data_IF_379241180301
#
_entry.id   IF_379241180301
#
_cell.length_a   1.000
_cell.length_b   1.000
_cell.length_c   1.000
_cell.angle_alpha   90.00
_cell.angle_beta   90.00
_cell.angle_gamma   90.00
#
_symmetry.space_group_name_H-M   'P 1'
#
loop_
_entity.id
_entity.type
_entity.pdbx_description
1 polymer ?
#
# COMPACT_ATOMS: atom_id res chain seq x y z
N UNK A 1 -18.15 3.62 -0.30
CA UNK A 1 -17.03 2.77 -0.82
C UNK A 1 -16.90 3.22 -2.24
N UNK A 2 -16.33 4.20 -2.68
CA UNK A 2 -16.32 4.83 -4.34
C UNK A 2 -15.52 4.02 -4.84
N UNK A 3 -15.47 2.93 -5.38
CA UNK A 3 -14.33 2.06 -5.78
C UNK A 3 -13.49 3.09 -7.00
N UNK A 4 -13.03 4.16 -7.10
CA UNK A 4 -12.18 4.86 -7.95
C UNK A 4 -10.54 4.07 -7.64
N UNK A 5 -10.16 3.67 -8.68
CA UNK A 5 -8.69 3.21 -8.37
C UNK A 5 -7.89 5.08 -8.59
N UNK A 6 -7.05 4.69 -6.95
CA UNK A 6 -6.42 5.69 -6.68
C UNK A 6 -5.04 5.48 -7.61
N UNK A 7 -4.40 6.39 -7.75
CA UNK A 7 -2.92 6.64 -7.63
C UNK A 7 -2.03 6.25 -6.54
N UNK A 8 -1.14 5.65 -6.62
CA UNK A 8 -0.29 4.76 -5.34
C UNK A 8 -0.06 6.08 -4.42
N UNK A 9 0.67 7.35 -5.14
CA UNK A 9 0.75 8.35 -3.77
C UNK A 9 -0.11 9.03 -3.70
N UNK A 10 -0.92 9.13 -4.20
CA UNK A 10 -2.49 9.53 -3.63
C UNK A 10 -2.81 8.57 -2.47
N UNK A 11 -3.04 8.01 -2.60
CA UNK A 11 -3.26 6.98 -1.76
C UNK A 11 -2.27 6.60 -0.01
N UNK A 12 -1.26 6.74 -0.60
CA UNK A 12 -0.10 6.72 0.66
C UNK A 12 -0.32 8.08 1.04
N UNK A 13 -0.32 9.68 0.42
CA UNK A 13 -0.84 10.46 1.56
C UNK A 13 -2.13 10.34 1.97
N UNK A 14 -3.01 9.89 1.48
CA UNK A 14 -4.48 9.92 2.25
C UNK A 14 -4.95 9.24 3.52
N UNK A 15 -3.62 8.26 3.55
CA UNK A 15 -3.12 7.71 4.63
C UNK A 15 -2.31 7.94 5.39
N UNK A 16 -1.78 8.57 4.72
CA UNK A 16 -0.25 9.15 5.96
C UNK A 16 0.81 7.55 6.51
N UNK A 17 0.97 7.65 5.20
CA UNK A 17 1.72 6.18 4.92
C UNK A 17 2.97 6.69 4.27
N UNK A 18 4.19 6.14 4.66
CA UNK A 18 5.32 6.55 4.69
C UNK A 18 5.74 6.67 3.71
N UNK A 19 6.98 7.68 2.93
CA UNK A 19 7.55 7.33 1.66
C UNK A 19 8.13 5.98 1.63
N UNK A 20 9.05 5.66 2.80
CA UNK A 20 9.30 4.40 2.44
C UNK A 20 8.27 3.04 2.13
N UNK A 21 7.09 3.04 2.23
CA UNK A 21 5.95 2.57 2.04
C UNK A 21 5.88 2.39 0.32
N UNK A 22 5.43 3.97 -0.17
CA UNK A 22 5.53 4.32 -0.99
C UNK A 22 6.87 3.55 -2.28
N UNK A 23 8.05 3.77 -1.61
CA UNK A 23 8.71 3.65 -2.27
C UNK A 23 8.89 1.75 -2.77
N UNK A 24 8.98 1.19 -2.05
CA UNK A 24 8.64 -0.20 -1.60
C UNK A 24 7.42 -0.63 -2.84
N UNK A 25 6.49 0.03 -2.91
CA UNK A 25 5.61 -0.35 -4.16
C UNK A 25 5.65 -0.28 -4.98
N UNK A 26 6.20 1.26 -5.27
CA UNK A 26 6.73 1.36 -6.89
C UNK A 26 7.73 0.46 -7.47
N UNK A 27 8.75 0.17 -6.43
CA UNK A 27 9.82 -0.46 -7.01
C UNK A 27 9.38 -1.96 -7.60
N UNK A 28 8.22 -2.35 -6.93
CA UNK A 28 7.87 -3.72 -7.37
C UNK A 28 6.74 -3.64 -8.28
N UNK A 29 6.43 -2.41 -9.16
CA UNK A 29 5.46 -2.32 -9.97
C UNK A 29 3.89 -1.73 -9.68
N UNK A 30 3.69 -1.68 -8.43
CA UNK A 30 2.38 -1.06 -7.66
C UNK A 30 2.35 0.25 -8.81
N UNK A 31 1.45 0.31 -8.63
CA UNK A 31 0.82 1.69 -9.58
C UNK A 31 -1.05 2.18 -9.00
N UNK A 32 -1.44 1.40 -8.29
CA UNK A 32 -2.29 2.37 -7.63
C UNK A 32 -3.67 1.03 -6.83
N UNK A 33 -4.19 1.83 -6.37
CA UNK A 33 -4.99 0.85 -5.61
C UNK A 33 -6.00 -0.41 -5.81
N UNK A 34 -6.50 -0.39 -7.41
CA UNK A 34 -6.69 -1.49 -7.60
C UNK A 34 -5.70 -2.86 -7.98
N UNK A 35 -4.19 -2.70 -7.79
CA UNK A 35 -2.86 -3.67 -7.65
C UNK A 35 -2.85 -3.67 -6.29
N UNK A 36 -2.58 -3.40 -5.47
CA UNK A 36 -2.09 -3.13 -3.89
C UNK A 36 -3.23 -4.12 -3.31
N UNK A 37 -4.70 -3.92 -3.64
CA UNK A 37 -6.18 -4.49 -2.77
C UNK A 37 -5.46 -5.91 -2.98
N UNK A 38 -4.98 -6.53 -3.38
CA UNK A 38 -4.60 -8.23 -3.94
C UNK A 38 -3.53 -8.58 -3.29
N UNK A 39 -2.76 -7.61 -2.83
CA UNK A 39 -0.82 -7.56 -2.13
C UNK A 39 -1.91 -9.34 -0.85
N UNK A 40 -0.60 -10.15 -0.65
CA UNK A 40 -0.49 -11.08 0.48
C UNK A 40 -0.16 -10.56 1.51
N UNK A 41 -0.10 -10.61 2.50
CA UNK A 41 0.87 -10.52 3.74
C UNK A 41 2.67 -10.95 3.56
N UNK A 42 2.13 -12.25 3.22
CA UNK A 42 3.58 -13.12 2.28
C UNK A 42 4.25 -12.38 1.95
N UNK A 43 3.40 -11.59 0.35
CA UNK A 43 4.03 -10.74 -0.33
C UNK A 43 5.22 -9.66 0.02
N UNK A 44 4.23 -9.13 1.00
CA UNK A 44 4.89 -7.91 1.87
C UNK A 44 6.01 -8.05 2.78
N UNK A 45 6.39 -8.94 3.56
CA UNK A 45 7.64 -9.70 3.80
C UNK A 45 8.53 -9.99 2.94
N UNK A 46 8.24 -10.36 1.66
CA UNK A 46 9.23 -10.60 0.74
C UNK A 46 9.56 -9.22 -0.13
N UNK A 47 8.88 -8.22 -0.14
CA UNK A 47 9.00 -7.02 -0.38
C UNK A 47 10.17 -5.91 0.97
N UNK A 48 10.67 -6.63 1.73
CA UNK A 48 11.09 -6.70 2.80
C UNK A 48 9.47 -5.28 3.69
N UNK A 49 8.97 -5.11 3.32
CA UNK A 49 8.41 -4.61 4.71
C UNK A 49 8.51 -4.75 6.21
N UNK A 50 8.69 -4.17 6.78
CA UNK A 50 8.53 -4.52 8.71
C UNK A 50 6.56 -4.53 9.11
N UNK A 51 7.01 -4.81 10.09
CA UNK A 51 5.89 -5.05 10.91
C UNK A 51 4.88 -4.16 11.12
N UNK A 52 5.14 -2.35 11.34
CA UNK A 52 5.16 -1.39 11.39
C UNK A 52 4.22 -1.04 10.10
N UNK A 53 5.00 -1.56 9.26
CA UNK A 53 4.64 -1.08 8.09
C UNK A 53 3.39 -1.72 7.60
N UNK A 54 3.75 -2.95 7.10
CA UNK A 54 2.35 -3.83 7.04
C UNK A 54 1.03 -3.78 8.16
N UNK A 55 1.43 -3.16 9.51
CA UNK A 55 0.18 -3.13 10.04
C UNK A 55 -0.45 -1.31 9.24
N UNK A 56 0.14 -0.61 9.07
CA UNK A 56 0.05 0.57 8.56
C UNK A 56 -1.04 0.60 7.28
N UNK A 57 0.15 -0.21 6.94
CA UNK A 57 -1.15 -0.67 4.79
C UNK A 57 -2.52 -1.42 5.39
N UNK A 58 -1.93 -2.21 6.40
CA UNK A 58 -3.50 -2.80 6.19
C UNK A 58 -4.42 -1.92 6.74
N UNK A 59 -3.77 -1.33 7.60
CA UNK A 59 -5.08 -0.10 8.27
C UNK A 59 -5.73 0.79 6.94
N UNK A 60 -4.58 0.99 6.36
CA UNK A 60 -5.34 2.28 5.21
C UNK A 60 -6.35 1.31 3.96
N UNK A 61 -5.77 -0.34 4.07
CA UNK A 61 -6.77 -0.45 3.28
C UNK A 61 -8.00 -1.08 3.87
N UNK A 62 -7.97 -0.86 4.74
CA UNK A 62 -9.89 -1.40 5.45
C UNK A 62 -10.30 0.09 5.78
N UNK A 63 -9.72 0.81 5.54
CA UNK A 63 -10.54 2.23 5.58
C UNK A 63 -11.00 3.01 4.38
N UNK A 64 -10.00 2.45 2.98
CA UNK A 64 -10.46 2.88 1.46
C UNK A 64 -11.65 1.65 1.28
#
# INVERSE_FOLDING_TARGET
PNGLSLPLDHFCRDYNLSDGILTKLSDNGYTGTETICYILISELKEMGFKLGEIAAMRAAMKCW
#
